data_IF_344597466389
#
_entry.id   IF_344597466389
#
_cell.length_a   1.000
_cell.length_b   1.000
_cell.length_c   1.000
_cell.angle_alpha   90.00
_cell.angle_beta   90.00
_cell.angle_gamma   90.00
#
_symmetry.space_group_name_H-M   'P 1'
#
loop_
_entity.id
_entity.type
_entity.pdbx_description
1 polymer ?
#
# COMPACT_ATOMS: atom_id res chain seq x y z
N UNK A 1 -53.04 -29.41 -14.26
CA UNK A 1 -52.24 -29.21 -13.37
C UNK A 1 -51.39 -30.28 -13.31
N UNK A 2 -49.92 -29.97 -13.99
CA UNK A 2 -48.64 -30.29 -13.08
C UNK A 2 -48.01 -29.58 -12.51
N UNK A 3 -46.62 -30.02 -11.79
CA UNK A 3 -46.52 -29.27 -10.43
C UNK A 3 -44.93 -28.63 -11.04
N UNK A 4 -44.70 -27.21 -10.88
CA UNK A 4 -43.54 -26.46 -11.11
C UNK A 4 -42.35 -27.30 -10.31
N UNK A 5 -41.42 -28.01 -11.44
CA UNK A 5 -40.00 -28.01 -10.63
C UNK A 5 -39.59 -26.82 -10.34
N UNK A 6 -39.28 -26.14 -9.37
CA UNK A 6 -38.08 -25.37 -8.86
C UNK A 6 -36.91 -26.14 -8.88
N UNK A 7 -35.92 -26.12 -10.11
CA UNK A 7 -34.71 -26.09 -9.86
C UNK A 7 -33.87 -25.41 -9.69
N UNK A 8 -33.35 -25.30 -8.04
CA UNK A 8 -32.15 -24.26 -7.53
C UNK A 8 -31.18 -24.98 -8.10
N UNK A 9 -30.18 -24.32 -9.25
CA UNK A 9 -28.68 -24.48 -9.81
C UNK A 9 -27.64 -24.22 -8.71
N UNK A 10 -27.51 -25.55 -8.01
CA UNK A 10 -26.59 -25.20 -6.99
C UNK A 10 -25.11 -25.56 -7.75
N UNK A 11 -24.39 -24.61 -8.21
CA UNK A 11 -23.13 -24.61 -9.02
C UNK A 11 -21.99 -24.93 -8.31
N UNK A 12 -21.93 -25.52 -7.10
CA UNK A 12 -21.30 -25.74 -6.22
C UNK A 12 -20.78 -27.02 -6.15
N UNK A 13 -20.66 -27.91 -7.31
CA UNK A 13 -20.28 -29.31 -7.54
C UNK A 13 -18.90 -29.38 -8.14
N UNK A 14 -17.77 -29.46 -7.08
CA UNK A 14 -16.59 -29.84 -7.80
C UNK A 14 -15.39 -28.71 -7.32
N UNK A 15 -15.54 -27.56 -6.16
CA UNK A 15 -14.76 -27.12 -5.33
C UNK A 15 -14.12 -27.43 -4.19
N UNK A 16 -12.62 -28.15 -3.97
CA UNK A 16 -12.79 -28.38 -2.82
C UNK A 16 -12.24 -27.06 -1.32
N UNK A 17 -13.27 -27.13 -0.48
CA UNK A 17 -13.00 -26.15 0.28
C UNK A 17 -12.58 -26.16 1.58
N UNK A 18 -11.02 -27.24 1.70
CA UNK A 18 -10.34 -27.47 2.73
C UNK A 18 -8.83 -27.17 2.03
N UNK A 19 -8.56 -26.18 1.32
CA UNK A 19 -7.52 -25.41 0.75
C UNK A 19 -7.81 -23.59 0.76
N UNK A 20 -8.62 -23.77 1.92
CA UNK A 20 -9.04 -21.74 1.89
C UNK A 20 -7.60 -21.14 2.05
N UNK A 21 -6.98 -20.44 2.05
CA UNK A 21 -6.18 -19.13 2.20
C UNK A 21 -6.75 -18.00 2.93
N UNK A 22 -6.52 -18.27 3.99
CA UNK A 22 -6.91 -17.13 4.73
C UNK A 22 -5.99 -15.41 4.83
N UNK A 23 -6.84 -14.63 3.81
CA UNK A 23 -5.84 -13.45 3.69
C UNK A 23 -7.01 -12.11 5.06
N UNK A 24 -8.25 -12.50 5.28
CA UNK A 24 -8.75 -12.06 6.18
C UNK A 24 -9.55 -12.78 7.01
N UNK A 25 -9.10 -13.23 8.46
CA UNK A 25 -9.72 -14.13 8.89
C UNK A 25 -11.27 -13.76 9.38
N UNK A 26 -12.19 -15.08 9.26
CA UNK A 26 -13.77 -14.41 9.20
C UNK A 26 -13.96 -13.88 8.14
N UNK A 27 -13.54 -13.62 7.20
CA UNK A 27 -13.88 -12.80 6.15
C UNK A 27 -15.41 -13.36 5.78
N UNK A 28 -16.33 -12.66 4.77
CA UNK A 28 -17.54 -13.12 4.38
C UNK A 28 -17.94 -13.43 3.26
N UNK A 29 -16.49 -13.30 2.44
CA UNK A 29 -16.44 -13.65 0.93
C UNK A 29 -15.24 -14.37 0.72
N UNK A 30 -15.21 -15.03 0.11
CA UNK A 30 -14.34 -16.30 -1.10
C UNK A 30 -14.22 -15.58 -2.14
N UNK A 31 -12.66 -14.98 -2.24
CA UNK A 31 -12.73 -15.32 -4.17
C UNK A 31 -12.00 -16.41 -4.64
N UNK A 32 -13.12 -17.16 -5.83
CA UNK A 32 -12.06 -18.16 -6.60
C UNK A 32 -11.04 -17.38 -8.00
N UNK A 33 -10.41 -17.91 -7.94
CA UNK A 33 -9.35 -17.47 -9.01
C UNK A 33 -8.68 -17.62 -9.51
N UNK A 34 -8.44 -17.55 -10.99
CA UNK A 34 -8.10 -17.90 -12.24
C UNK A 34 -8.37 -19.31 -12.37
N UNK A 35 -7.73 -20.49 -13.54
CA UNK A 35 -7.76 -21.80 -13.93
C UNK A 35 -7.68 -22.56 -12.35
N UNK A 36 -6.51 -22.52 -11.70
CA UNK A 36 -6.57 -23.20 -10.98
C UNK A 36 -7.48 -22.81 -9.42
N UNK A 37 -8.56 -22.06 -9.94
CA UNK A 37 -9.68 -21.89 -8.82
C UNK A 37 -8.86 -22.00 -7.24
N UNK A 38 -8.00 -21.04 -7.25
CA UNK A 38 -6.95 -20.50 -6.03
C UNK A 38 -8.35 -19.95 -4.94
N UNK A 39 -8.62 -20.70 -3.83
CA UNK A 39 -9.31 -20.01 -2.62
C UNK A 39 -9.04 -19.06 -2.11
N UNK A 40 -9.52 -18.10 -1.69
CA UNK A 40 -9.02 -16.79 -0.87
C UNK A 40 -9.90 -16.02 0.15
N UNK A 41 -10.24 -16.31 0.80
CA UNK A 41 -11.18 -15.84 2.34
C UNK A 41 -10.88 -14.19 2.42
N UNK A 42 -11.50 -13.25 2.17
CA UNK A 42 -11.29 -11.62 2.47
C UNK A 42 -12.79 -11.54 2.86
N UNK A 43 -12.76 -9.92 3.58
CA UNK A 43 -13.76 -9.17 4.03
C UNK A 43 -14.42 -8.52 2.41
N UNK A 44 -15.52 -8.36 2.05
CA UNK A 44 -16.23 -7.59 1.22
C UNK A 44 -16.21 -6.64 1.68
N UNK A 45 -16.68 -5.93 2.80
CA UNK A 45 -15.56 -4.42 2.63
C UNK A 45 -14.58 -3.83 2.99
N UNK A 46 -13.52 -4.64 3.02
CA UNK A 46 -12.28 -4.74 3.09
C UNK A 46 -12.07 -4.02 0.91
N UNK A 47 -12.75 -5.49 0.68
CA UNK A 47 -12.52 -5.30 -0.91
C UNK A 47 -13.19 -3.98 -1.17
N UNK A 48 -14.44 -3.68 -1.34
CA UNK A 48 -15.44 -2.58 -1.73
C UNK A 48 -14.72 -1.29 -1.18
N UNK A 49 -14.26 -1.15 -0.39
CA UNK A 49 -13.11 0.40 0.16
C UNK A 49 -11.93 0.62 -0.21
N UNK A 50 -11.45 -1.07 -1.13
CA UNK A 50 -9.89 -0.70 -1.93
C UNK A 50 -10.37 -0.55 -3.57
N UNK A 51 -11.48 -0.55 -4.22
CA UNK A 51 -11.92 -1.10 -5.26
C UNK A 51 -13.17 -0.41 -5.73
N UNK A 52 -13.15 0.50 -6.61
CA UNK A 52 -15.11 1.17 -6.65
C UNK A 52 -15.04 0.15 -7.47
N UNK A 53 -14.56 -1.28 -8.72
CA UNK A 53 -15.15 -2.00 -9.27
C UNK A 53 -15.82 -3.41 -8.35
N UNK A 54 -14.78 -3.44 -7.60
CA UNK A 54 -15.77 -4.23 -6.49
C UNK A 54 -16.97 -3.99 -5.59
N UNK A 55 -16.57 -2.78 -5.12
CA UNK A 55 -18.13 -1.99 -4.51
C UNK A 55 -19.27 -1.81 -5.56
N UNK A 56 -19.54 -1.58 -6.87
CA UNK A 56 -20.51 -1.79 -8.03
C UNK A 56 -20.38 -2.97 -7.34
N UNK A 57 -19.92 -4.19 -8.18
CA UNK A 57 -20.28 -5.22 -7.78
C UNK A 57 -20.33 -6.18 -6.92
N UNK A 58 -20.30 -5.37 -5.48
CA UNK A 58 -20.51 -5.99 -4.78
C UNK A 58 -22.05 -5.45 -3.63
N UNK A 59 -22.33 -4.08 -4.59
CA UNK A 59 -23.38 -3.24 -4.31
C UNK A 59 -24.95 -4.35 -4.51
N UNK A 60 -25.76 -3.40 -3.97
CA UNK A 60 -27.22 -4.19 -4.14
C UNK A 60 -28.19 -4.40 -6.02
N UNK A 61 -27.16 -3.66 -7.11
CA UNK A 61 -27.65 -3.64 -8.23
C UNK A 61 -26.85 -4.73 -9.05
N UNK A 62 -25.86 -5.85 -8.30
CA UNK A 62 -25.34 -7.07 -8.87
C UNK A 62 -25.65 -7.70 -8.49
N UNK A 63 -26.18 -8.96 -9.05
CA UNK A 63 -26.19 -10.16 -8.67
C UNK A 63 -25.74 -11.10 -7.62
N UNK A 64 -24.42 -10.63 -7.60
CA UNK A 64 -23.10 -10.97 -6.54
C UNK A 64 -23.66 -10.29 -5.42
N UNK A 65 -23.86 -8.87 -5.36
CA UNK A 65 -24.34 -8.36 -4.08
C UNK A 65 -25.61 -8.51 -3.73
N UNK A 66 -26.71 -9.07 -4.54
CA UNK A 66 -27.88 -9.50 -3.65
C UNK A 66 -27.28 -11.43 -2.94
N UNK A 67 -26.75 -11.64 -3.48
CA UNK A 67 -26.37 -13.02 -3.44
C UNK A 67 -25.48 -12.93 -1.90
N UNK A 68 -24.73 -11.66 -1.97
CA UNK A 68 -23.45 -11.49 -0.25
C UNK A 68 -25.10 -10.99 0.30
N UNK A 69 -26.26 -10.54 0.15
CA UNK A 69 -26.86 -9.79 1.27
C UNK A 69 -27.85 -10.86 1.61
N UNK A 70 -28.01 -12.22 0.94
CA UNK A 70 -28.86 -13.25 1.33
C UNK A 70 -27.97 -14.19 1.87
N UNK A 71 -26.77 -14.35 2.46
CA UNK A 71 -26.14 -15.45 2.83
C UNK A 71 -26.91 -14.96 5.00
N UNK A 72 -27.62 -15.73 4.82
CA UNK A 72 -28.29 -15.55 6.29
C UNK A 72 -27.58 -17.08 7.54
N UNK A 73 -27.03 -17.82 6.83
CA UNK A 73 -26.06 -18.22 7.73
C UNK A 73 -24.80 -18.51 7.96
N UNK A 74 -24.24 -19.12 8.41
CA UNK A 74 -22.77 -18.80 8.86
C UNK A 74 -21.95 -19.60 8.12
N UNK A 75 -22.65 -20.97 7.89
CA UNK A 75 -22.11 -21.75 6.90
C UNK A 75 -22.14 -21.69 5.36
N UNK A 76 -22.90 -20.78 4.94
CA UNK A 76 -23.09 -20.46 3.49
C UNK A 76 -21.74 -19.84 3.21
N UNK A 77 -21.37 -20.38 2.57
CA UNK A 77 -20.00 -19.37 2.02
C UNK A 77 -20.34 -18.35 0.84
N UNK A 78 -20.46 -17.30 0.52
CA UNK A 78 -20.30 -16.05 -0.81
C UNK A 78 -18.89 -16.76 -1.47
N UNK A 79 -19.28 -16.77 -2.51
CA UNK A 79 -18.05 -17.61 -3.56
C UNK A 79 -18.38 -16.42 -4.76
N UNK A 80 -17.32 -15.30 -5.30
CA UNK A 80 -17.50 -14.94 -6.19
C UNK A 80 -15.66 -15.52 -7.27
N UNK A 81 -16.61 -15.59 -8.30
CA UNK A 81 -15.33 -16.38 -9.18
C UNK A 81 -15.06 -14.98 -10.33
N UNK A 82 -13.19 -15.52 -9.96
CA UNK A 82 -12.69 -14.27 -11.00
C UNK A 82 -11.35 -15.53 -12.28
N UNK A 83 -12.23 -16.01 -13.16
CA UNK A 83 -11.28 -16.98 -13.67
C UNK A 83 -10.40 -16.88 -14.64
N UNK A 84 -10.54 -15.36 -15.09
CA UNK A 84 -9.54 -14.80 -15.94
C UNK A 84 -8.26 -14.30 -14.74
N UNK A 85 -8.40 -14.17 -13.79
CA UNK A 85 -7.32 -13.50 -13.10
C UNK A 85 -6.45 -14.26 -12.45
N UNK A 86 -4.87 -13.76 -12.50
CA UNK A 86 -3.80 -14.44 -11.69
C UNK A 86 -3.95 -14.73 -9.80
N UNK A 87 -4.21 -16.05 -9.57
CA UNK A 87 -4.83 -16.25 -8.82
C UNK A 87 -3.49 -15.81 -7.25
N UNK A 88 -2.17 -15.79 -8.10
CA UNK A 88 -0.58 -15.37 -7.23
C UNK A 88 -0.91 -13.87 -7.32
N UNK A 89 -1.22 -12.92 -8.35
CA UNK A 89 -0.91 -11.38 -8.09
C UNK A 89 -2.17 -11.10 -7.31
N UNK A 90 -3.31 -11.75 -7.49
CA UNK A 90 -4.31 -11.04 -6.39
C UNK A 90 -3.66 -11.46 -4.73
N UNK A 91 -3.74 -12.58 -4.79
CA UNK A 91 -2.95 -12.98 -3.45
C UNK A 91 -1.64 -12.02 -2.76
N UNK A 92 -0.63 -11.54 -3.71
CA UNK A 92 0.03 -10.55 -3.56
C UNK A 92 -0.36 -8.94 -3.39
N UNK A 93 -1.17 -8.98 -4.19
CA UNK A 93 -2.10 -7.16 -3.79
C UNK A 93 -2.75 -7.15 -2.62
N UNK A 94 -3.39 -8.02 -2.47
CA UNK A 94 -4.36 -7.91 -0.95
C UNK A 94 -2.65 -8.46 0.62
N UNK A 95 -2.23 -9.26 -0.03
CA UNK A 95 -0.98 -9.15 1.68
C UNK A 95 0.23 -7.42 1.43
N UNK A 96 -0.21 -7.23 0.15
CA UNK A 96 0.41 -5.58 0.40
C UNK A 96 -0.61 -4.70 0.84
N UNK A 97 -1.79 -4.73 0.81
CA UNK A 97 -3.00 -3.46 1.18
C UNK A 97 -3.56 -4.14 2.44
N UNK A 98 -3.19 -5.52 3.26
CA UNK A 98 -3.85 -5.87 4.26
C UNK A 98 -2.67 -6.40 5.27
N UNK A 99 -2.12 -5.42 6.15
CA UNK A 99 -1.10 -5.50 7.05
C UNK A 99 0.18 -4.91 6.57
N UNK A 100 0.45 -4.70 4.79
CA UNK A 100 1.59 -4.66 4.34
C UNK A 100 2.78 -5.83 4.47
N UNK A 101 2.57 -6.48 4.35
CA UNK A 101 3.10 -7.64 4.49
C UNK A 101 4.43 -8.16 3.86
N UNK A 102 5.41 -7.75 5.24
CA UNK A 102 7.07 -7.84 4.34
C UNK A 102 7.65 -8.63 3.39
N UNK A 103 7.30 -9.99 3.23
CA UNK A 103 7.22 -10.67 1.90
C UNK A 103 6.92 -10.05 0.26
N UNK A 104 6.14 -9.16 0.07
CA UNK A 104 5.94 -8.51 -0.85
C UNK A 104 6.85 -7.53 -1.25
N UNK A 105 7.95 -7.55 -0.48
CA UNK A 105 9.11 -6.71 -0.73
C UNK A 105 9.74 -6.97 -2.12
N UNK A 106 9.65 -8.27 -1.56
CA UNK A 106 10.69 -8.65 -3.16
C UNK A 106 10.03 -9.39 -4.28
N UNK A 107 8.98 -9.01 -4.79
CA UNK A 107 8.63 -9.43 -5.87
C UNK A 107 9.04 -8.60 -7.26
N UNK A 108 9.14 -10.22 -7.77
CA UNK A 108 9.85 -10.11 -9.00
C UNK A 108 9.49 -9.08 -10.39
N UNK A 109 9.99 -8.99 -11.36
CA UNK A 109 9.10 -8.14 -12.48
C UNK A 109 7.80 -8.76 -13.13
N UNK A 110 8.13 -9.86 -13.24
CA UNK A 110 7.18 -10.69 -13.57
C UNK A 110 5.61 -10.24 -12.59
N UNK A 111 5.73 -10.44 -11.57
CA UNK A 111 5.08 -10.89 -10.46
C UNK A 111 4.38 -9.01 -10.21
N UNK A 112 5.52 -7.94 -10.31
CA UNK A 112 5.08 -7.29 -10.67
C UNK A 112 4.00 -6.59 -11.84
N UNK A 113 4.20 -7.06 -12.65
CA UNK A 113 3.40 -7.19 -13.97
C UNK A 113 1.79 -7.61 -13.69
N UNK A 114 2.17 -8.81 -13.69
CA UNK A 114 0.84 -9.74 -13.17
C UNK A 114 -0.29 -8.80 -12.08
N UNK A 115 0.50 -8.50 -11.56
CA UNK A 115 -0.04 -8.18 -9.82
C UNK A 115 -1.10 -6.02 -10.54
N UNK A 116 0.23 -5.70 -11.80
CA UNK A 116 -0.38 -4.52 -11.89
C UNK A 116 -2.06 -4.43 -12.94
N UNK A 117 -1.84 -5.83 -14.22
CA UNK A 117 -2.65 -5.93 -14.73
C UNK A 117 -3.92 -6.45 -13.69
N UNK A 118 -4.40 -7.09 -12.89
CA UNK A 118 -5.19 -6.96 -11.31
C UNK A 118 -5.74 -5.36 -11.17
N UNK A 119 -4.56 -5.12 -11.02
CA UNK A 119 -4.72 -3.40 -10.32
C UNK A 119 -5.73 -2.22 -11.41
N UNK A 120 -5.62 -2.24 -12.22
CA UNK A 120 -5.96 -1.80 -13.69
C UNK A 120 -7.41 -2.12 -13.73
N UNK A 121 -7.51 -3.42 -13.69
CA UNK A 121 -8.91 -4.16 -14.13
C UNK A 121 -10.13 -3.84 -13.37
N UNK A 122 -9.24 -3.59 -11.71
CA UNK A 122 -10.06 -3.17 -10.34
C UNK A 122 -10.22 -2.42 -10.24
N UNK A 123 -9.17 -1.35 -10.42
CA UNK A 123 -9.32 0.23 -9.98
C UNK A 123 -8.44 -0.18 -8.71
N UNK A 124 -7.47 -0.57 -8.57
CA UNK A 124 -6.43 -0.82 -7.37
C UNK A 124 -5.55 0.00 -7.08
N UNK A 125 -5.19 0.86 -8.19
CA UNK A 125 -3.82 1.41 -9.03
C UNK A 125 -3.62 2.23 -7.81
N UNK A 126 -3.92 3.26 -7.11
CA UNK A 126 -4.40 4.49 -6.56
C UNK A 126 -3.80 4.10 -4.97
N UNK A 127 -4.51 2.36 -4.38
CA UNK A 127 -4.47 1.84 -3.05
C UNK A 127 -2.46 1.42 -2.94
N UNK A 128 -1.78 1.58 -4.48
CA UNK A 128 -0.50 0.87 -4.21
C UNK A 128 0.48 1.66 -4.48
N UNK A 129 0.38 3.28 -4.23
CA UNK A 129 1.14 4.01 -4.83
C UNK A 129 2.45 3.82 -3.61
N UNK A 130 2.47 3.82 -2.51
CA UNK A 130 3.65 3.27 -1.70
C UNK A 130 4.72 2.14 -2.36
N UNK A 131 3.94 1.30 -2.88
CA UNK A 131 4.22 -0.02 -2.68
C UNK A 131 5.32 -0.31 -4.14
N UNK A 132 4.24 0.77 -5.26
CA UNK A 132 5.02 0.58 -6.71
C UNK A 132 6.38 2.13 -6.26
N UNK A 133 6.20 3.28 -5.55
CA UNK A 133 7.29 4.12 -5.42
C UNK A 133 8.92 2.98 -5.03
N UNK A 134 8.31 1.84 -4.19
CA UNK A 134 9.55 1.05 -3.33
C UNK A 134 9.66 -0.26 -4.55
N UNK A 135 9.34 -0.50 -5.18
CA UNK A 135 9.69 -1.97 -5.95
C UNK A 135 10.52 -1.24 -7.51
N UNK A 136 9.29 0.22 -8.15
CA UNK A 136 10.32 0.78 -9.30
C UNK A 136 11.48 1.09 -8.81
N UNK A 137 12.05 1.84 -7.25
CA UNK A 137 13.10 2.27 -7.08
C UNK A 137 14.27 0.94 -6.75
N UNK A 138 13.83 -0.36 -6.51
CA UNK A 138 14.28 -1.63 -6.55
C UNK A 138 15.29 -2.20 -8.02
N UNK A 139 14.19 -1.69 -9.43
CA UNK A 139 14.40 -2.11 -10.30
C UNK A 139 14.98 -1.17 -10.78
N UNK A 140 15.86 0.16 -10.38
CA UNK A 140 16.12 1.28 -11.10
C UNK A 140 17.66 0.98 -12.15
N UNK A 141 18.16 0.18 -12.04
CA UNK A 141 19.18 -0.10 -12.96
C UNK A 141 19.11 -1.92 -13.53
N UNK A 142 17.78 -2.46 -13.65
CA UNK A 142 17.81 -3.00 -14.58
C UNK A 142 17.87 -3.46 -15.87
N UNK A 143 18.43 -4.19 -16.90
CA UNK A 143 19.70 -4.58 -17.76
C UNK A 143 18.58 -5.35 -18.75
N UNK A 144 17.91 -6.43 -17.60
CA UNK A 144 17.46 -7.14 -18.85
C UNK A 144 16.36 -6.95 -19.38
N UNK A 145 16.24 -6.72 -20.73
CA UNK A 145 15.25 -6.65 -21.55
C UNK A 145 13.66 -6.75 -21.41
N UNK A 146 13.49 -8.32 -20.92
CA UNK A 146 12.66 -8.99 -20.27
C UNK A 146 11.65 -8.31 -19.01
N UNK A 147 12.69 -8.27 -18.26
CA UNK A 147 12.11 -7.88 -16.55
C UNK A 147 12.20 -6.33 -17.45
N UNK A 148 12.71 -5.56 -18.08
CA UNK A 148 12.81 -3.72 -18.80
C UNK A 148 11.02 -3.98 -19.04
N UNK A 149 10.57 -4.85 -19.94
CA UNK A 149 9.18 -4.98 -20.36
C UNK A 149 8.30 -4.73 -19.77
N UNK A 150 8.45 -6.00 -18.37
CA UNK A 150 7.11 -5.72 -17.50
C UNK A 150 7.35 -5.06 -16.70
N UNK A 151 8.24 -4.39 -16.19
CA UNK A 151 8.33 -3.17 -15.51
C UNK A 151 7.43 -1.91 -16.56
N UNK A 152 8.03 -1.81 -17.48
CA UNK A 152 7.46 -1.00 -18.39
C UNK A 152 5.70 -1.00 -17.92
N UNK A 153 5.71 -1.97 -18.75
CA UNK A 153 4.43 -2.49 -18.44
C UNK A 153 2.93 -1.92 -17.09
N UNK A 154 3.86 -2.46 -16.32
CA UNK A 154 3.46 -2.17 -15.00
C UNK A 154 3.53 -0.97 -14.75
N UNK A 155 4.30 -0.37 -15.15
CA UNK A 155 4.42 1.26 -14.74
C UNK A 155 3.66 2.03 -15.75
N UNK A 156 2.97 1.78 -16.78
CA UNK A 156 1.51 2.14 -17.71
C UNK A 156 0.31 1.76 -17.34
N UNK A 157 0.40 0.81 -16.70
CA UNK A 157 -0.74 0.23 -15.44
C UNK A 157 -1.35 0.67 -14.55
N UNK A 158 -0.49 0.96 -13.85
CA UNK A 158 -0.30 1.67 -12.47
C UNK A 158 0.13 2.97 -12.51
N UNK A 159 -0.06 3.96 -13.72
CA UNK A 159 0.32 5.35 -14.10
C UNK A 159 1.06 5.85 -13.48
N UNK A 160 2.28 5.16 -12.90
CA UNK A 160 3.54 5.93 -12.94
C UNK A 160 4.10 6.29 -14.23
N UNK A 161 4.20 7.72 -14.22
CA UNK A 161 4.96 8.49 -15.13
C UNK A 161 5.94 8.11 -15.13
N UNK A 162 6.71 8.30 -14.17
CA UNK A 162 8.04 8.88 -13.89
C UNK A 162 8.86 7.20 -14.15
N UNK A 163 8.61 6.04 -13.71
CA UNK A 163 8.66 4.80 -14.17
C UNK A 163 8.50 4.36 -15.34
N UNK A 164 7.76 4.77 -15.91
CA UNK A 164 6.83 4.89 -17.70
C UNK A 164 8.47 5.04 -18.41
N UNK A 165 8.61 6.71 -17.98
CA UNK A 165 9.49 7.25 -18.73
C UNK A 165 11.04 6.46 -18.64
N UNK A 166 11.45 6.20 -17.36
CA UNK A 166 12.93 5.48 -16.95
C UNK A 166 12.72 4.23 -17.45
N UNK A 167 12.02 3.55 -17.86
CA UNK A 167 11.77 1.79 -18.22
C UNK A 167 11.76 2.25 -19.97
N UNK A 168 11.09 2.91 -20.61
CA UNK A 168 10.30 2.82 -21.91
C UNK A 168 12.49 3.30 -22.46
N UNK A 169 12.91 4.20 -21.49
CA UNK A 169 14.31 4.91 -21.85
C UNK A 169 15.41 3.99 -21.99
N UNK A 170 15.59 2.78 -21.16
CA UNK A 170 16.00 1.82 -21.37
C UNK A 170 15.98 0.99 -22.42
N UNK A 171 14.46 0.77 -22.09
CA UNK A 171 14.17 -0.31 -23.74
C UNK A 171 14.85 0.44 -25.25
N UNK A 172 14.70 1.87 -25.40
CA UNK A 172 15.37 2.42 -26.21
C UNK A 172 16.82 2.38 -26.57
N UNK A 173 17.74 2.23 -25.25
CA UNK A 173 18.58 1.74 -25.21
C UNK A 173 19.25 0.27 -25.92
N UNK A 174 18.41 -0.55 -25.86
CA UNK A 174 18.48 -2.19 -25.78
C UNK A 174 18.38 -2.66 -26.88
N UNK A 175 19.52 -2.30 -27.62
CA UNK A 175 20.17 -2.40 -29.53
C UNK A 175 19.71 -3.61 -29.60
N UNK A 176 19.92 -4.64 -29.10
CA UNK A 176 20.30 -5.96 -29.66
C UNK A 176 18.62 -6.82 -29.56
N UNK A 177 17.42 -6.45 -28.69
CA UNK A 177 16.34 -7.32 -28.42
C UNK A 177 15.43 -6.99 -29.49
N UNK A 178 14.64 -7.65 -30.14
CA UNK A 178 13.41 -7.41 -30.70
C UNK A 178 12.36 -7.78 -29.93
N UNK A 179 11.50 -6.70 -29.33
CA UNK A 179 10.70 -6.43 -28.20
C UNK A 179 9.17 -6.96 -28.64
N UNK A 180 9.39 -7.59 -30.12
CA UNK A 180 8.38 -8.43 -30.54
C UNK A 180 7.83 -9.77 -29.71
N UNK A 181 8.57 -10.13 -29.18
CA UNK A 181 8.19 -11.53 -28.43
C UNK A 181 8.01 -11.28 -27.48
N UNK A 182 7.58 -10.09 -26.64
CA UNK A 182 6.87 -9.49 -25.65
C UNK A 182 6.08 -9.65 -25.67
N UNK A 183 5.28 -9.22 -26.96
CA UNK A 183 4.00 -8.91 -26.77
C UNK A 183 2.99 -10.36 -27.11
N UNK A 184 3.28 -11.47 -27.33
CA UNK A 184 3.26 -12.42 -27.29
C UNK A 184 2.84 -13.39 -25.63
N UNK A 185 2.01 -13.04 -25.76
CA UNK A 185 1.06 -13.55 -24.53
C UNK A 185 0.38 -12.33 -23.54
N UNK A 186 0.77 -11.27 -24.11
CA UNK A 186 -0.31 -10.13 -23.94
C UNK A 186 -1.93 -10.16 -23.73
N UNK A 187 -2.29 -9.95 -22.82
CA UNK A 187 -4.17 -9.38 -22.98
C UNK A 187 -4.68 -8.56 -23.80
N UNK A 188 -3.90 -7.42 -23.78
CA UNK A 188 -4.14 -6.53 -25.32
C UNK A 188 -2.44 -6.38 -25.92
N UNK A 189 -2.38 -7.47 -26.97
CA UNK A 189 -1.31 -7.21 -28.17
C UNK A 189 -1.26 -6.03 -28.64
N UNK A 190 -2.11 -5.73 -29.27
CA UNK A 190 -2.14 -3.98 -29.52
C UNK A 190 -1.89 -2.99 -29.24
N UNK A 191 -1.70 -2.97 -27.63
CA UNK A 191 -0.95 -2.08 -26.81
C UNK A 191 0.18 -2.39 -26.74
N UNK A 192 0.89 -3.67 -26.64
CA UNK A 192 2.40 -4.18 -26.83
C UNK A 192 2.77 -3.93 -27.98
N UNK A 193 2.49 -4.31 -29.28
CA UNK A 193 2.41 -3.48 -30.45
C UNK A 193 2.80 -1.67 -30.34
N UNK A 194 2.08 -0.93 -29.95
CA UNK A 194 2.17 0.46 -30.24
C UNK A 194 3.08 0.80 -29.56
N UNK A 195 3.42 0.00 -28.06
CA UNK A 195 4.52 0.17 -27.63
C UNK A 195 5.92 0.16 -28.27
N UNK A 196 5.93 -1.33 -28.84
CA UNK A 196 7.10 -1.10 -29.43
C UNK A 196 7.74 -0.22 -30.86
N UNK A 197 6.38 -0.45 -31.28
CA UNK A 197 6.85 1.16 -32.36
C UNK A 197 7.06 2.05 -32.15
N UNK A 198 6.60 2.91 -30.97
CA UNK A 198 7.15 3.93 -30.22
C UNK A 198 8.48 4.11 -30.07
N UNK A 199 9.06 3.14 -29.08
CA UNK A 199 10.16 2.16 -28.40
C UNK A 199 11.30 2.47 -30.19
N UNK A 200 10.81 1.94 -31.14
CA UNK A 200 11.72 1.66 -32.13
C UNK A 200 11.75 3.41 -33.17
N UNK A 201 10.74 4.01 -32.70
CA UNK A 201 10.41 5.43 -33.48
C UNK A 201 11.55 6.58 -32.81
N UNK A 202 11.99 6.29 -31.47
CA UNK A 202 12.54 7.16 -30.44
C UNK A 202 14.25 6.73 -30.12
N UNK A 203 14.38 4.89 -30.96
CA UNK A 203 15.45 4.49 -31.22
C UNK A 203 15.99 5.13 -32.42
N UNK A 204 15.16 4.90 -33.34
CA UNK A 204 15.94 5.62 -34.82
C UNK A 204 15.83 7.11 -34.91
N UNK A 205 15.31 7.86 -33.95
CA UNK A 205 15.52 9.02 -34.20
C UNK A 205 16.88 9.23 -33.29
N UNK A 206 17.08 8.58 -31.88
CA UNK A 206 18.07 8.33 -31.60
C UNK A 206 19.72 8.26 -32.17
N UNK A 207 19.48 7.47 -32.85
CA UNK A 207 20.74 6.76 -33.62
C UNK A 207 20.87 7.88 -35.09
N UNK A 208 20.32 8.77 -35.48
CA UNK A 208 19.95 9.85 -36.71
C UNK A 208 20.47 11.07 -36.06
N UNK A 209 19.87 11.27 -34.90
CA UNK A 209 19.42 13.18 -34.34
C UNK A 209 20.77 13.13 -33.08
N UNK A 210 20.05 12.30 -31.88
CA UNK A 210 20.49 12.79 -30.83
C UNK A 210 21.14 11.19 -29.69
N UNK A 211 22.45 11.04 -29.60
CA UNK A 211 23.44 9.71 -28.89
C UNK A 211 22.17 9.56 -27.39
N UNK A 212 21.58 10.87 -26.71
CA UNK A 212 21.04 10.92 -25.36
C UNK A 212 19.58 10.16 -26.09
N UNK A 213 19.28 8.89 -25.13
CA UNK A 213 18.16 8.15 -25.41
C UNK A 213 17.02 8.88 -24.62
N UNK A 214 16.03 8.81 -25.03
CA UNK A 214 14.74 9.92 -24.16
C UNK A 214 13.47 8.87 -23.98
N UNK A 215 12.83 8.83 -23.01
CA UNK A 215 11.74 8.00 -22.42
C UNK A 215 10.80 8.56 -22.89
N UNK A 216 9.53 7.84 -22.86
CA UNK A 216 8.21 8.23 -23.61
C UNK A 216 7.39 8.26 -22.65
N UNK A 217 6.83 9.95 -22.56
CA UNK A 217 5.90 10.35 -21.93
C UNK A 217 4.71 9.37 -21.97
N UNK A 218 4.35 9.41 -20.42
CA UNK A 218 2.93 8.55 -20.51
C UNK A 218 1.53 9.05 -20.96
N UNK A 219 1.38 10.28 -20.62
CA UNK A 219 0.59 11.45 -21.08
C UNK A 219 0.30 11.58 -22.63
N UNK A 220 1.77 11.80 -23.09
CA UNK A 220 1.92 11.64 -24.88
C UNK A 220 1.08 10.69 -25.45
N UNK A 221 1.71 9.28 -24.41
CA UNK A 221 1.32 7.85 -25.63
C UNK A 221 0.15 7.79 -25.16
N UNK A 222 -0.57 8.03 -24.27
CA UNK A 222 -2.13 7.79 -23.91
C UNK A 222 -2.46 8.32 -25.30
N UNK A 223 -2.51 9.40 -25.51
CA UNK A 223 -3.37 10.78 -26.34
C UNK A 223 -2.97 10.38 -27.79
N UNK A 224 -2.15 9.62 -27.93
CA UNK A 224 -1.61 9.54 -29.46
C UNK A 224 -2.59 8.17 -29.63
N UNK A 225 -3.39 7.76 -28.71
CA UNK A 225 -4.94 7.17 -29.53
C UNK A 225 -5.77 7.71 -30.19
N UNK A 226 -6.03 9.18 -30.25
CA UNK A 226 -6.82 9.68 -30.68
C UNK A 226 -6.76 10.73 -32.44
N UNK A 227 -6.23 10.45 -33.03
CA UNK A 227 -6.07 10.52 -34.73
C UNK A 227 -7.20 9.74 -35.76
N UNK A 228 -7.85 9.32 -35.28
CA UNK A 228 -9.16 8.88 -36.35
C UNK A 228 -10.35 9.08 -35.26
N UNK A 229 -11.40 10.03 -35.91
CA UNK A 229 -12.91 10.49 -35.46
C UNK A 229 -12.67 11.12 -34.16
N UNK A 230 -12.91 12.40 -35.09
CA UNK A 230 -13.71 13.77 -34.68
C UNK A 230 -13.98 13.96 -32.85
N UNK A 231 -14.15 15.58 -33.17
CA UNK A 231 -14.30 16.33 -31.74
C UNK A 231 -15.31 15.83 -31.07
N UNK A 232 -15.48 15.50 -29.94
CA UNK A 232 -16.71 15.76 -29.33
C UNK A 232 -15.98 16.13 -27.76
N UNK A 233 -16.65 17.62 -27.72
CA UNK A 233 -16.24 18.57 -26.50
C UNK A 233 -17.04 17.54 -25.84
N UNK A 234 -16.14 17.26 -24.55
CA UNK A 234 -16.68 17.30 -23.21
C UNK A 234 -16.61 18.71 -22.16
N UNK A 235 -17.63 19.08 -21.74
CA UNK A 235 -17.48 20.19 -21.05
C UNK A 235 -17.18 20.17 -19.65
N UNK A 236 -15.97 19.98 -18.56
CA UNK A 236 -16.04 19.82 -17.27
C UNK A 236 -17.50 20.88 -16.67
N UNK A 237 -17.86 19.99 -15.75
CA UNK A 237 -17.91 20.57 -14.25
C UNK A 237 -19.28 19.71 -13.52
N UNK A 238 -18.81 18.96 -12.75
CA UNK A 238 -19.76 18.91 -11.41
C UNK A 238 -19.38 17.99 -10.49
N UNK A 239 -18.51 18.64 -8.67
CA UNK A 239 -18.59 18.61 -7.88
C UNK A 239 -18.05 17.11 -7.30
N UNK A 240 -17.02 16.44 -6.89
CA UNK A 240 -16.07 15.90 -5.92
C UNK A 240 -16.79 16.63 -4.74
N UNK A 241 -17.27 15.32 -3.98
CA UNK A 241 -17.08 16.21 -2.06
C UNK A 241 -16.02 16.83 -1.67
N UNK A 242 -15.99 17.60 -0.88
CA UNK A 242 -14.98 18.49 -0.25
C UNK A 242 -14.93 17.28 0.95
N UNK A 243 -13.93 16.99 1.14
CA UNK A 243 -13.28 16.75 2.30
C UNK A 243 -12.00 17.14 2.44
N UNK A 244 -12.66 18.84 3.46
CA UNK A 244 -11.28 19.56 3.51
C UNK A 244 -10.06 18.68 4.07
N UNK A 245 -9.03 19.61 4.37
CA UNK A 245 -7.99 19.15 5.60
C UNK A 245 -8.80 19.52 7.04
N UNK A 246 -9.11 18.57 7.76
CA UNK A 246 -9.24 18.93 9.50
C UNK A 246 -8.58 19.35 10.06
N UNK A 247 -7.86 20.70 10.18
CA UNK A 247 -6.95 21.52 10.92
C UNK A 247 -8.18 22.59 11.87
N UNK A 248 -8.64 21.64 12.94
CA UNK A 248 -8.56 22.64 13.89
C UNK A 248 -9.50 21.51 15.34
N UNK A 249 -9.13 21.73 16.37
CA UNK A 249 -9.62 20.90 17.33
C UNK A 249 -11.11 21.42 17.46
N UNK A 250 -11.94 19.85 17.34
CA UNK A 250 -13.30 19.46 17.71
C UNK A 250 -13.08 18.47 18.58
N UNK A 251 -13.20 18.55 19.77
CA UNK A 251 -13.17 17.35 20.79
C UNK A 251 -15.04 17.14 20.29
N UNK A 252 -15.24 15.70 19.86
CA UNK A 252 -15.99 14.56 19.58
C UNK A 252 -15.45 13.22 20.01
N UNK A 253 -16.25 13.00 20.48
CA UNK A 253 -15.83 11.84 21.44
C UNK A 253 -16.52 10.51 20.13
N UNK A 254 -16.38 11.30 19.27
CA UNK A 254 -16.98 9.96 17.82
C UNK A 254 -15.05 9.10 17.69
N UNK A 255 -16.10 7.52 17.74
CA UNK A 255 -14.66 6.45 17.06
C UNK A 255 -14.53 6.75 15.70
N UNK A 256 -13.21 7.25 15.68
CA UNK A 256 -12.40 6.78 14.42
C UNK A 256 -12.44 5.54 13.87
N UNK A 257 -12.85 5.24 12.55
CA UNK A 257 -13.13 4.07 12.38
C UNK A 257 -11.73 3.28 10.85
N UNK A 258 -11.08 2.37 11.44
CA UNK A 258 -10.31 1.65 10.81
C UNK A 258 -11.28 0.71 9.23
N UNK A 259 -11.46 -0.04 10.51
CA UNK A 259 -11.97 -1.23 9.49
C UNK A 259 -13.55 -1.42 10.44
N UNK A 260 -14.52 -1.52 9.35
CA UNK A 260 -16.07 -0.84 9.88
C UNK A 260 -16.59 -2.06 10.85
N UNK A 261 -16.15 -3.13 10.85
CA UNK A 261 -16.74 -4.52 11.15
C UNK A 261 -15.26 -4.96 12.33
N UNK A 262 -14.45 -4.28 12.56
CA UNK A 262 -13.89 -4.33 13.72
C UNK A 262 -14.20 -4.60 15.01
N UNK A 263 -13.65 -5.82 15.55
CA UNK A 263 -14.01 -6.21 16.95
C UNK A 263 -13.03 -6.01 18.04
N UNK A 264 -12.09 -4.87 17.46
CA UNK A 264 -11.14 -4.05 18.70
C UNK A 264 -11.98 -2.56 18.57
N UNK A 265 -11.13 -1.85 19.80
CA UNK A 265 -11.69 -0.30 19.85
C UNK A 265 -10.64 -0.41 20.68
N UNK A 266 -9.24 0.70 20.15
CA UNK A 266 -7.56 0.98 20.86
C UNK A 266 -8.33 2.38 21.64
N UNK A 267 -8.12 2.27 22.92
CA UNK A 267 -8.49 3.76 23.75
C UNK A 267 -6.86 4.81 23.47
N UNK A 268 -6.82 5.55 23.12
CA UNK A 268 -5.27 5.54 22.93
C UNK A 268 -5.45 7.36 23.99
N UNK A 269 -4.33 7.63 24.12
CA UNK A 269 -3.46 8.67 24.94
C UNK A 269 -4.43 9.04 26.26
N UNK A 270 -4.11 10.16 26.68
CA UNK A 270 -4.69 11.23 28.33
C UNK A 270 -5.89 11.10 27.37
N UNK A 271 -6.70 11.79 26.48
CA UNK A 271 -8.13 11.96 26.07
C UNK A 271 -8.70 11.15 25.48
N UNK A 272 -8.23 9.65 25.74
CA UNK A 272 -9.12 8.11 25.82
C UNK A 272 -9.68 8.59 24.19
N UNK A 273 -9.02 8.65 23.40
CA UNK A 273 -9.83 9.08 21.95
C UNK A 273 -9.65 7.02 21.42
N UNK A 274 -11.30 7.24 21.18
CA UNK A 274 -11.45 5.93 20.32
C UNK A 274 -10.99 5.60 18.91
N UNK A 275 -10.56 4.49 18.65
CA UNK A 275 -10.03 3.92 17.23
C UNK A 275 -10.56 2.33 17.31
N UNK A 276 -11.31 2.50 16.32
CA UNK A 276 -11.38 0.98 15.73
C UNK A 276 -11.23 -0.10 14.77
N UNK A 277 -10.74 -1.04 15.31
CA UNK A 277 -9.85 -1.76 14.01
C UNK A 277 -9.97 -3.24 14.34
N UNK A 278 -9.54 -4.24 13.61
CA UNK A 278 -10.17 -5.92 13.58
C UNK A 278 -8.94 -6.33 14.84
N UNK A 279 -8.85 -7.18 15.65
CA UNK A 279 -7.90 -7.79 16.28
C UNK A 279 -6.96 -8.87 14.65
N UNK A 280 -7.24 -9.51 14.32
CA UNK A 280 -6.60 -9.97 12.98
C UNK A 280 -5.64 -8.68 12.68
N UNK A 281 -5.87 -7.48 12.27
CA UNK A 281 -5.42 -6.81 11.41
C UNK A 281 -4.13 -6.71 12.51
N UNK A 282 -4.19 -6.12 13.82
CA UNK A 282 -3.53 -6.12 14.70
C UNK A 282 -2.56 -7.38 15.07
N UNK A 283 -2.68 -8.70 14.83
CA UNK A 283 -2.28 -9.86 14.77
C UNK A 283 -1.24 -9.98 14.17
N UNK A 284 -1.63 -9.63 12.63
CA UNK A 284 -1.01 -9.97 11.61
C UNK A 284 0.24 -8.80 11.63
N UNK A 285 -0.23 -7.70 11.51
CA UNK A 285 0.54 -6.26 11.76
C UNK A 285 1.97 -6.51 12.66
N UNK A 286 1.55 -6.09 14.39
CA UNK A 286 2.00 -6.22 15.44
C UNK A 286 2.59 -7.56 15.89
N UNK A 287 3.75 -8.36 16.50
CA UNK A 287 4.19 -8.95 16.89
C UNK A 287 3.99 -9.31 18.64
N UNK A 288 3.88 -8.08 19.11
CA UNK A 288 3.17 -7.04 20.22
C UNK A 288 1.91 -7.45 20.71
N UNK A 289 1.02 -7.03 19.22
CA UNK A 289 -0.25 -7.32 20.05
C UNK A 289 -0.86 -9.02 19.50
N UNK A 290 0.25 -9.01 18.85
CA UNK A 290 -0.23 -11.43 18.67
C UNK A 290 0.19 -11.56 19.73
N UNK A 291 0.95 -11.38 20.61
CA UNK A 291 1.27 -11.71 21.97
C UNK A 291 0.34 -11.77 22.99
N UNK A 292 -0.03 -10.13 22.75
CA UNK A 292 -1.12 -9.78 23.96
C UNK A 292 -2.52 -10.31 23.21
N UNK A 293 -3.21 -10.81 22.20
CA UNK A 293 -4.18 -10.96 21.95
C UNK A 293 -4.26 -12.87 21.86
N UNK A 294 -3.08 -13.34 22.00
CA UNK A 294 -3.01 -14.71 21.47
C UNK A 294 -2.83 -15.31 23.23
N UNK A 295 -2.51 -14.32 23.82
CA UNK A 295 -1.96 -14.93 25.51
C UNK A 295 -3.42 -15.24 26.84
N UNK A 296 -3.33 -15.59 27.51
CA UNK A 296 -4.30 -15.53 28.34
C UNK A 296 -4.72 -14.28 29.39
N UNK A 297 -3.71 -13.22 28.65
CA UNK A 297 -3.76 -11.74 29.10
C UNK A 297 -5.47 -10.99 29.28
N UNK A 298 -5.53 -10.03 30.08
CA UNK A 298 -6.75 -9.78 30.08
C UNK A 298 -7.59 -9.43 28.83
N UNK A 299 -6.66 -8.92 27.75
CA UNK A 299 -7.17 -8.33 26.47
C UNK A 299 -7.76 -9.75 25.30
N UNK A 300 -6.61 -10.66 25.37
CA UNK A 300 -7.12 -12.06 24.72
C UNK A 300 -8.07 -12.50 25.29
N UNK A 301 -8.40 -12.61 26.77
CA UNK A 301 -9.28 -13.22 27.39
C UNK A 301 -10.41 -12.76 27.18
N UNK A 302 -10.87 -10.97 27.09
CA UNK A 302 -11.94 -10.35 27.05
C UNK A 302 -12.28 -10.44 25.31
N UNK A 303 -11.31 -10.62 24.38
CA UNK A 303 -11.92 -10.92 23.24
C UNK A 303 -11.97 -12.21 23.23
N UNK A 304 -11.65 -13.58 23.48
CA UNK A 304 -12.03 -14.56 23.07
C UNK A 304 -13.49 -15.34 23.87
N UNK A 305 -14.13 -14.54 24.97
CA UNK A 305 -15.07 -14.88 25.66
C UNK A 305 -15.79 -13.81 25.09
N UNK A 306 -15.85 -13.06 23.95
CA UNK A 306 -16.89 -11.99 23.62
C UNK A 306 -18.00 -13.08 22.75
N UNK A 307 -19.37 -12.49 22.99
CA UNK A 307 -20.03 -12.58 22.47
C UNK A 307 -20.22 -11.92 20.97
N UNK A 308 -21.22 -12.97 20.09
CA UNK A 308 -20.97 -12.48 18.56
C UNK A 308 -22.00 -10.99 18.83
N UNK A 309 -22.28 -10.95 19.55
CA UNK A 309 -23.25 -9.23 19.07
C UNK A 309 -22.87 -8.57 20.73
N UNK A 310 -21.76 -8.59 21.36
CA UNK A 310 -21.06 -7.88 22.10
C UNK A 310 -20.37 -6.47 21.43
N UNK A 311 -20.23 -5.07 22.73
CA UNK A 311 -19.16 -4.52 21.64
C UNK A 311 -18.07 -4.84 21.17
N UNK A 312 -17.59 -3.82 20.87
CA UNK A 312 -15.70 -3.82 20.44
C UNK A 312 -14.46 -4.12 21.46
N UNK A 313 -13.85 -5.03 21.74
CA UNK A 313 -12.72 -5.35 23.12
C UNK A 313 -12.26 -3.80 22.73
N UNK A 314 -11.91 -3.09 24.10
CA UNK A 314 -11.26 -2.36 24.34
C UNK A 314 -10.17 -2.38 24.67
N UNK A 315 -8.80 -1.82 24.16
CA UNK A 315 -7.73 -2.10 24.37
C UNK A 315 -7.23 -0.68 24.99
N UNK A 316 -6.64 -0.42 25.96
CA UNK A 316 -6.01 0.85 26.65
C UNK A 316 -4.83 1.20 26.07
N UNK A 317 -4.62 2.37 25.12
CA UNK A 317 -2.51 2.84 24.74
C UNK A 317 -2.72 4.03 25.45
N UNK A 318 -2.54 4.00 26.88
CA UNK A 318 -2.65 5.13 27.65
C UNK A 318 -1.07 6.26 27.17
N UNK A 319 -0.14 5.99 26.82
CA UNK A 319 1.11 6.48 26.55
C UNK A 319 1.78 6.61 24.56
N UNK A 320 0.36 6.41 23.95
CA UNK A 320 0.14 6.61 22.92
C UNK A 320 -0.24 7.72 21.89
N UNK A 321 0.03 8.59 21.11
CA UNK A 321 -0.74 9.44 20.31
C UNK A 321 -1.93 8.44 19.40
N UNK A 322 -2.98 8.88 20.09
CA UNK A 322 -4.16 9.16 18.77
C UNK A 322 -4.42 8.77 17.84
N UNK A 323 -3.09 10.12 16.79
CA UNK A 323 -2.91 10.68 15.92
C UNK A 323 -2.07 9.58 15.08
N UNK A 324 -1.25 9.32 15.67
CA UNK A 324 0.48 8.48 15.53
C UNK A 324 -0.31 7.13 15.04
N UNK A 325 -1.24 6.48 16.14
CA UNK A 325 -1.81 5.32 15.71
C UNK A 325 -2.58 5.11 14.89
N UNK A 326 -3.90 6.36 14.59
CA UNK A 326 -4.48 6.18 13.15
C UNK A 326 -3.95 6.00 12.00
N UNK A 327 -2.74 7.27 12.37
CA UNK A 327 -1.44 7.15 10.82
C UNK A 327 -1.18 5.92 10.28
N UNK A 328 -0.61 5.13 11.13
CA UNK A 328 0.04 3.77 10.81
C UNK A 328 -0.73 3.00 10.82
N UNK A 329 -2.45 2.73 11.29
CA UNK A 329 -2.95 1.58 11.07
C UNK A 329 -3.76 2.13 9.97
N UNK A 330 -4.16 3.57 9.40
CA UNK A 330 -4.55 3.67 7.98
C UNK A 330 -3.43 3.49 6.72
N UNK A 331 -2.56 3.26 7.18
CA UNK A 331 -1.43 2.50 5.80
C UNK A 331 -0.76 1.15 5.99
N UNK A 332 -1.59 0.47 7.22
CA UNK A 332 -1.43 -1.02 7.37
C UNK A 332 -2.72 -1.35 6.82
N UNK A 333 -3.95 -0.30 6.88
CA UNK A 333 -5.09 -1.47 6.48
C UNK A 333 -5.50 0.27 5.18
N UNK A 334 -5.21 -0.88 3.98
CA UNK A 334 -5.64 -0.18 2.56
C UNK A 334 -4.64 0.74 2.09
N UNK A 335 -3.28 0.95 2.90
CA UNK A 335 -2.46 1.68 1.98
C UNK A 335 -2.96 3.11 2.00
N UNK A 336 -3.49 3.81 2.90
CA UNK A 336 -4.48 4.94 2.55
C UNK A 336 -3.33 6.04 2.03
N UNK A 337 -3.69 6.74 1.11
CA UNK A 337 -3.14 8.26 0.50
C UNK A 337 -2.83 9.49 1.32
N UNK A 338 -3.59 9.00 2.63
CA UNK A 338 -3.48 10.26 3.62
C UNK A 338 -1.69 10.51 4.02
N UNK A 339 -1.02 9.50 3.85
CA UNK A 339 0.37 9.14 4.05
C UNK A 339 1.55 10.15 3.10
N UNK A 340 0.84 10.29 2.05
CA UNK A 340 1.86 11.03 1.08
C UNK A 340 2.20 12.45 1.34
N UNK A 341 1.34 13.23 2.33
CA UNK A 341 1.50 14.47 2.62
C UNK A 341 1.83 14.87 4.35
N UNK A 342 2.09 13.48 5.03
CA UNK A 342 2.43 13.76 6.36
C UNK A 342 3.68 14.64 6.83
N UNK A 343 3.54 15.57 7.45
CA UNK A 343 4.97 16.17 7.88
C UNK A 343 6.20 15.28 8.60
N UNK A 344 7.59 15.42 8.97
CA UNK A 344 8.53 15.43 9.26
C UNK A 344 8.31 14.52 11.01
N UNK A 345 7.46 15.35 11.54
CA UNK A 345 7.45 14.96 12.37
C UNK A 345 6.44 13.62 13.03
N UNK A 346 5.01 13.55 11.81
CA UNK A 346 4.52 12.43 12.23
C UNK A 346 5.27 11.24 11.51
N UNK A 347 6.12 11.32 10.18
CA UNK A 347 6.83 10.23 9.35
C UNK A 347 8.26 10.06 10.85
N UNK A 348 8.85 10.56 11.69
CA UNK A 348 9.30 10.03 12.99
C UNK A 348 8.52 9.40 13.98
N UNK A 349 7.37 9.81 14.26
CA UNK A 349 6.50 9.33 15.36
C UNK A 349 5.62 7.77 15.09
N UNK A 350 5.67 7.79 13.44
CA UNK A 350 4.98 6.38 13.27
C UNK A 350 6.02 5.40 13.66
N UNK A 351 7.35 5.92 12.89
CA UNK A 351 8.95 5.27 12.97
C UNK A 351 9.01 4.62 13.98
N UNK A 352 9.02 5.66 15.61
CA UNK A 352 8.77 4.95 16.37
C UNK A 352 8.34 3.92 17.18
N UNK A 353 6.55 4.64 17.14
CA UNK A 353 5.34 3.38 16.64
C UNK A 353 5.52 2.23 16.79
N UNK A 354 6.18 2.31 14.96
CA UNK A 354 6.15 1.11 14.36
C UNK A 354 7.59 0.29 14.99
N UNK A 355 8.36 0.80 16.15
CA UNK A 355 9.73 0.34 16.86
C UNK A 355 9.12 -0.23 17.56
N UNK A 356 8.21 0.39 18.70
CA UNK A 356 7.45 -0.04 19.91
C UNK A 356 6.56 -1.17 19.90
N UNK A 357 5.69 -1.17 18.89
CA UNK A 357 4.97 -2.23 18.52
C UNK A 357 5.19 -3.25 17.79
N UNK A 358 7.03 -3.67 16.86
CA UNK A 358 7.77 -4.36 16.13
C UNK A 358 6.58 -4.57 14.91
N UNK A 359 6.39 -3.53 14.35
CA UNK A 359 5.62 -3.45 12.84
C UNK A 359 6.68 -2.60 11.67
N UNK A 360 8.20 -2.76 12.08
CA UNK A 360 9.01 -1.92 11.57
C UNK A 360 9.14 -2.24 10.16
N UNK A 361 9.53 -3.79 9.55
CA UNK A 361 9.63 -4.24 8.34
C UNK A 361 8.26 -3.64 7.44
N UNK A 362 6.83 -3.43 7.94
CA UNK A 362 5.87 -3.10 7.40
C UNK A 362 5.67 -1.65 6.80
N UNK A 363 6.36 -0.93 7.89
CA UNK A 363 6.61 0.92 7.40
C UNK A 363 7.88 0.51 6.14
N UNK A 364 8.77 -0.07 6.12
CA UNK A 364 9.62 0.06 5.44
C UNK A 364 9.48 0.85 3.57
N UNK A 365 8.04 0.35 3.19
CA UNK A 365 7.75 0.96 1.68
C UNK A 365 7.55 2.25 2.03
N UNK A 366 6.07 2.99 2.76
CA UNK A 366 6.01 4.34 3.16
C UNK A 366 7.47 4.93 3.58
N UNK A 367 8.25 3.99 4.26
CA UNK A 367 9.33 5.00 4.89
C UNK A 367 10.53 5.55 3.95
N UNK A 368 10.63 4.33 2.71
CA UNK A 368 11.42 4.51 1.85
C UNK A 368 10.81 6.14 0.55
N UNK A 369 9.44 5.81 0.08
CA UNK A 369 8.86 6.93 -0.29
C UNK A 369 8.83 8.42 0.77
N UNK A 370 8.01 8.03 1.87
CA UNK A 370 9.17 9.54 2.36
C UNK A 370 10.32 10.32 2.35
N UNK A 371 11.15 9.21 2.49
CA UNK A 371 12.52 9.92 2.49
C UNK A 371 13.07 10.32 1.42
N UNK A 372 12.52 9.93 -0.26
CA UNK A 372 13.02 10.84 -1.41
C UNK A 372 11.89 11.41 -1.88
N UNK A 373 10.60 12.30 -1.26
CA UNK A 373 10.03 13.20 -1.15
C UNK A 373 10.67 14.47 -1.24
N UNK A 374 11.11 15.24 -2.43
CA UNK A 374 11.55 17.02 -1.78
C UNK A 374 11.00 17.22 -1.09
N UNK A 375 11.79 18.09 -0.13
CA UNK A 375 11.71 19.07 0.51
C UNK A 375 12.17 20.65 0.70
N UNK A 376 11.22 21.84 0.56
CA UNK A 376 11.53 22.92 0.54
C UNK A 376 11.68 23.20 2.19
N UNK A 377 12.50 24.00 2.23
CA UNK A 377 13.28 24.65 3.83
C UNK A 377 13.26 26.01 3.66
N UNK A 378 12.32 26.45 4.50
CA UNK A 378 12.29 27.97 4.58
C UNK A 378 13.75 28.67 5.53
N UNK A 379 14.47 28.11 6.21
CA UNK A 379 15.43 28.16 6.70
C UNK A 379 16.22 26.91 7.21
N UNK A 380 17.44 27.45 7.39
CA UNK A 380 18.69 26.67 7.98
C UNK A 380 18.65 26.06 9.05
N UNK A 381 17.71 26.37 10.20
CA UNK A 381 16.90 25.38 11.52
C UNK A 381 15.66 25.15 11.12
N UNK A 382 14.84 25.40 10.54
CA UNK A 382 14.13 24.45 9.98
C UNK A 382 14.37 23.25 8.95
N UNK A 383 15.85 23.49 8.21
CA UNK A 383 16.20 22.22 7.78
C UNK A 383 16.71 21.14 8.57
N UNK A 384 17.65 21.52 9.30
CA UNK A 384 18.21 20.79 10.19
C UNK A 384 17.52 20.13 10.80
N UNK A 385 16.53 20.63 11.50
CA UNK A 385 15.37 19.91 12.51
C UNK A 385 14.38 18.80 11.38
N UNK A 386 14.32 19.13 9.95
CA UNK A 386 13.59 18.12 8.95
C UNK A 386 14.34 17.06 8.88
N UNK A 387 15.80 17.13 8.72
CA UNK A 387 16.98 16.12 8.66
C UNK A 387 16.71 15.24 9.19
N UNK A 388 17.63 16.09 10.44
CA UNK A 388 17.00 15.49 11.58
C UNK A 388 16.08 13.98 11.95
N UNK A 389 14.82 14.69 11.55
CA UNK A 389 13.25 13.41 11.76
C UNK A 389 13.56 12.67 11.07
N UNK A 390 14.12 12.95 9.59
CA UNK A 390 14.29 12.20 8.45
C UNK A 390 15.26 10.91 8.53
N UNK A 391 16.38 11.52 9.61
CA UNK A 391 17.43 10.45 9.92
C UNK A 391 17.11 9.03 11.07
N UNK A 392 16.12 10.09 12.30
CA UNK A 392 15.45 9.36 13.30
C UNK A 392 14.59 8.18 12.59
N UNK A 393 13.74 8.79 11.32
CA UNK A 393 13.33 8.09 10.67
C UNK A 393 13.50 6.89 9.94
N UNK A 394 14.38 6.92 9.42
CA UNK A 394 15.57 5.59 8.73
C UNK A 394 16.28 5.02 8.87
N UNK A 395 16.26 5.57 10.53
CA UNK A 395 17.41 4.57 11.83
C UNK A 395 16.18 3.49 12.13
N UNK A 396 15.31 3.85 13.06
CA UNK A 396 13.70 3.44 13.32
C UNK A 396 13.59 2.41 12.43
N UNK A 397 13.29 2.82 11.05
CA UNK A 397 13.05 1.68 10.13
C UNK A 397 13.90 1.01 8.93
N UNK A 398 15.60 0.76 9.97
CA UNK A 398 16.21 0.42 9.15
C UNK A 398 16.65 0.25 7.50
N UNK A 399 16.39 1.40 7.50
CA UNK A 399 16.62 2.16 6.20
C UNK A 399 17.89 2.52 5.74
N UNK A 400 18.76 1.39 5.97
CA UNK A 400 20.58 1.97 5.79
C UNK A 400 21.24 3.08 4.60
N UNK A 401 20.29 2.71 2.94
CA UNK A 401 20.70 3.54 2.30
C UNK A 401 20.44 4.91 2.62
N UNK A 402 19.01 5.39 2.72
CA UNK A 402 18.79 6.63 3.04
C UNK A 402 18.76 7.24 4.50
N UNK A 403 19.78 6.22 5.35
CA UNK A 403 20.17 6.79 6.40
C UNK A 403 21.41 7.48 6.24
N UNK A 404 22.18 6.97 5.09
CA UNK A 404 23.31 7.60 4.99
C UNK A 404 23.26 8.56 3.89
N UNK A 405 22.40 8.49 3.46
CA UNK A 405 21.82 9.84 2.50
C UNK A 405 21.69 11.36 3.41
N UNK A 406 21.23 10.63 4.21
CA UNK A 406 19.97 12.17 5.24
C UNK A 406 21.76 12.45 5.87
N UNK A 407 22.27 11.42 6.39
CA UNK A 407 23.52 11.85 7.81
C UNK A 407 24.49 12.85 6.55
N UNK A 408 24.85 12.89 5.20
CA UNK A 408 25.14 12.91 4.28
C UNK A 408 24.86 15.05 4.23
N UNK A 409 23.70 14.69 3.90
CA UNK A 409 23.13 15.97 4.13
C UNK A 409 23.48 16.89 5.26
N UNK A 410 23.16 16.52 6.45
CA UNK A 410 23.36 17.24 7.78
C UNK A 410 24.65 17.48 8.01
N UNK A 411 25.47 16.43 7.55
CA UNK A 411 27.08 17.05 7.27
C UNK A 411 27.66 18.25 6.87
N UNK A 412 26.98 18.29 5.94
CA UNK A 412 27.13 19.07 4.48
C UNK A 412 26.68 20.59 4.94
N UNK A 413 25.56 20.73 6.16
CA UNK A 413 24.97 21.70 6.55
C UNK A 413 26.09 23.09 6.75
N UNK A 414 26.97 22.40 7.09
CA UNK A 414 28.46 22.95 7.86
C UNK A 414 28.32 23.80 8.94
N UNK A 415 26.96 23.13 9.46
CA UNK A 415 26.61 23.99 10.97
C UNK A 415 27.81 23.97 12.15
N UNK A 416 28.11 24.93 12.66
CA UNK A 416 29.40 24.94 13.94
C UNK A 416 28.80 23.75 15.12
N UNK A 417 29.59 23.35 16.12
CA UNK A 417 29.79 22.24 16.06
C UNK A 417 28.51 21.26 16.81
N UNK A 418 28.10 20.47 16.70
CA UNK A 418 26.78 19.48 17.38
C UNK A 418 26.23 19.54 18.11
N UNK A 419 26.71 20.77 18.92
CA UNK A 419 26.37 21.18 20.38
C UNK A 419 25.15 21.98 19.98
N UNK A 420 25.02 22.95 19.03
CA UNK A 420 24.08 23.65 18.59
C UNK A 420 23.05 22.74 17.79
N UNK A 421 23.35 21.45 17.28
CA UNK A 421 21.93 20.70 16.77
C UNK A 421 21.24 20.23 18.10
N UNK A 422 22.11 20.08 19.10
CA UNK A 422 21.40 19.14 20.31
C UNK A 422 20.74 20.81 21.51
N UNK A 423 21.04 21.89 20.96
CA UNK A 423 19.85 22.70 21.32
C UNK A 423 18.71 23.20 20.97
N UNK A 424 18.78 22.53 19.54
CA UNK A 424 17.95 23.14 18.69
C UNK A 424 16.88 22.09 18.25
N UNK A 425 16.94 20.77 18.62
CA UNK A 425 16.52 19.64 18.56
C UNK A 425 15.58 19.38 20.26
N UNK A 426 14.60 19.72 20.59
CA UNK A 426 13.93 19.22 21.58
C UNK A 426 14.90 18.37 22.37
N UNK A 427 15.01 19.31 23.84
CA UNK A 427 15.72 18.09 24.64
C UNK A 427 15.60 16.85 25.64
N UNK A 428 13.55 17.23 25.35
CA UNK A 428 13.23 16.29 26.34
C UNK A 428 12.81 14.47 25.09
N UNK A 429 13.12 15.14 23.80
CA UNK A 429 12.85 14.29 22.76
C UNK A 429 14.01 12.94 22.46
N UNK A 430 15.15 14.12 22.77
CA UNK A 430 16.39 13.43 22.66
C UNK A 430 17.13 12.90 24.24
N UNK A 431 16.74 13.24 24.84
CA UNK A 431 16.99 12.71 26.58
C UNK A 431 15.91 11.36 26.52
N UNK A 432 14.81 11.25 25.90
CA UNK A 432 14.50 9.71 26.41
C UNK A 432 15.18 8.68 25.14
N UNK A 433 15.56 9.23 23.97
CA UNK A 433 15.96 8.60 23.31
C UNK A 433 17.54 7.82 23.33
N UNK A 434 18.33 9.16 23.95
CA UNK A 434 19.65 8.68 25.06
C UNK A 434 19.43 7.64 25.89
N UNK A 435 18.59 8.10 26.74
CA UNK A 435 18.32 6.67 27.71
C UNK A 435 18.43 5.34 27.24
N UNK A 436 17.03 5.49 26.16
CA UNK A 436 16.94 3.82 25.77
C UNK A 436 18.89 3.31 25.21
N UNK A 437 19.25 4.19 24.55
CA UNK A 437 20.22 3.79 23.83
C UNK A 437 21.94 3.51 24.64
N UNK A 438 21.86 4.38 25.95
CA UNK A 438 22.36 3.87 26.52
C UNK A 438 21.85 2.59 27.68
N UNK A 439 21.01 1.93 27.21
CA UNK A 439 20.35 0.81 27.99
C UNK A 439 21.04 -0.40 26.76
N UNK A 440 21.27 -0.05 26.09
CA UNK A 440 21.39 -0.60 24.33
C UNK A 440 23.24 -0.95 24.78
N UNK A 441 24.31 -0.73 25.53
CA UNK A 441 25.58 -0.57 25.28
C UNK A 441 26.29 -0.15 24.63
N UNK A 442 25.60 0.89 23.99
CA UNK A 442 26.79 1.21 22.79
C UNK A 442 27.44 2.66 22.98
N UNK A 443 27.33 3.28 24.13
CA UNK A 443 28.16 4.26 24.59
C UNK A 443 29.23 3.80 26.00
N UNK A 444 30.62 3.36 25.86
CA UNK A 444 31.56 3.35 26.49
C UNK A 444 31.33 4.65 27.16
N UNK A 445 31.50 4.72 28.78
CA UNK A 445 31.59 5.99 29.43
C UNK A 445 33.31 6.95 29.04
N UNK A 446 33.54 6.99 28.07
CA UNK A 446 34.91 8.02 28.21
C UNK A 446 35.26 8.97 29.31
N UNK A 447 36.49 8.86 30.20
CA UNK A 447 35.95 9.14 31.24
C UNK A 447 36.25 10.58 32.02
#
# INVERSE_FOLDING_TARGET
MLPHEHSGFDAHHGIDWSFVEELVPDGDLILVVGKDKRLLRMSSTFLCKISPVFAAMLGPNFEEGQRLSCVKDKDSQMALELPEDDGQAVYNIFRVLYGADPATKDLEPREIQNLAIFADKYNIGPRLEFATAFWFAKYAWVDDPEETWQLTMAAFLLQQSNAFFTYTKKLVKQLQVSHLSFVEGMMDPMLGLRLCLAIEECRVHMLKHDPKPRGLCLYCFKLARLSSSMAQQDTAMSAAPDDKPESSHSQSNSVRTIVNDGDVVLVVGPEQQKIRVSADLLRQSSPVFKAMLDSNMKEGLALSLRANNAPPTEIELPADSALIVWLAYRFLYCSHPVLENISTVQMRDVAILANKYQMTERFRFPGKFWLQVPRKYKTPETRIRGLWRLLVTAYWLHLEDDFFKVSIQIVQLKMSPFMRLISLVDFDDMRNEISELRMVGMVDPVP
#
